data_IF_423870820158
#
_entry.id   IF_423870820158
#
_cell.length_a   1.000
_cell.length_b   1.000
_cell.length_c   1.000
_cell.angle_alpha   90.00
_cell.angle_beta   90.00
_cell.angle_gamma   90.00
#
_symmetry.space_group_name_H-M   'P 1'
#
loop_
_entity.id
_entity.type
_entity.pdbx_description
1 polymer ?
2 non-polymer ?
3 water ?
#
# COMPACT_ATOMS: atom_id res chain seq x y z
N UNK A 24 26.13 -3.78 -8.45
CA UNK A 24 26.63 -5.15 -8.68
C UNK A 24 25.45 -6.00 -9.14
N UNK A 25 25.61 -6.72 -10.25
CA UNK A 25 24.51 -7.52 -10.82
C UNK A 25 24.57 -9.01 -10.47
N UNK A 26 24.97 -9.31 -9.24
CA UNK A 26 25.05 -10.70 -8.80
C UNK A 26 23.67 -11.34 -8.65
N UNK A 27 23.64 -12.67 -8.76
CA UNK A 27 22.43 -13.46 -8.54
C UNK A 27 21.22 -13.05 -9.35
N UNK A 28 20.14 -12.70 -8.66
CA UNK A 28 18.89 -12.28 -9.32
C UNK A 28 18.61 -10.78 -9.08
N UNK A 29 19.64 -10.01 -8.78
CA UNK A 29 19.45 -8.57 -8.56
C UNK A 29 18.71 -7.84 -9.70
N UNK A 30 19.08 -8.11 -10.96
CA UNK A 30 18.46 -7.47 -12.14
C UNK A 30 17.00 -7.88 -12.32
N UNK A 31 16.70 -9.16 -12.09
CA UNK A 31 15.34 -9.67 -12.16
C UNK A 31 14.49 -9.10 -11.03
N UNK A 32 15.08 -8.93 -9.87
CA UNK A 32 14.40 -8.30 -8.73
C UNK A 32 14.03 -6.84 -9.04
N UNK A 33 15.00 -6.08 -9.55
CA UNK A 33 14.77 -4.70 -9.95
C UNK A 33 13.69 -4.56 -11.04
N UNK A 34 13.74 -5.47 -12.03
CA UNK A 34 12.78 -5.51 -13.12
C UNK A 34 11.36 -5.69 -12.60
N UNK A 35 11.12 -6.72 -11.77
CA UNK A 35 9.77 -6.94 -11.27
C UNK A 35 9.32 -5.72 -10.44
N UNK A 36 10.18 -5.16 -9.61
CA UNK A 36 9.78 -3.97 -8.83
C UNK A 36 9.47 -2.74 -9.73
N UNK A 37 10.19 -2.61 -10.84
CA UNK A 37 9.93 -1.49 -11.76
C UNK A 37 8.51 -1.61 -12.36
N UNK A 38 8.06 -2.84 -12.60
CA UNK A 38 6.73 -3.07 -13.12
C UNK A 38 5.66 -2.60 -12.12
N UNK A 39 5.92 -2.74 -10.83
CA UNK A 39 5.02 -2.20 -9.77
C UNK A 39 5.06 -0.67 -9.78
N UNK A 40 6.26 -0.12 -9.76
CA UNK A 40 6.41 1.33 -9.74
C UNK A 40 5.81 2.01 -11.00
N UNK A 41 5.76 1.30 -12.12
CA UNK A 41 5.14 1.85 -13.35
C UNK A 41 3.66 2.23 -13.22
N UNK A 42 2.96 1.58 -12.29
CA UNK A 42 1.55 1.86 -12.05
C UNK A 42 1.32 3.23 -11.37
N UNK A 43 2.39 3.86 -10.89
CA UNK A 43 2.26 5.15 -10.20
C UNK A 43 2.54 6.35 -11.14
N UNK A 44 1.52 7.21 -11.38
CA UNK A 44 0.17 7.18 -10.83
C UNK A 44 -0.93 6.61 -11.75
N UNK A 45 -2.04 6.22 -11.12
CA UNK A 45 -3.25 5.84 -11.81
C UNK A 45 -4.33 6.65 -11.09
N UNK A 46 -4.55 7.86 -11.58
CA UNK A 46 -5.40 8.83 -10.90
C UNK A 46 -6.88 8.46 -10.84
N UNK A 47 -7.37 7.78 -11.88
CA UNK A 47 -8.77 7.35 -11.95
C UNK A 47 -8.86 5.87 -11.66
N UNK A 48 -9.43 5.55 -10.50
CA UNK A 48 -9.53 4.15 -10.08
C UNK A 48 -10.33 3.29 -11.04
N UNK A 49 -11.32 3.87 -11.75
CA UNK A 49 -12.08 3.13 -12.77
C UNK A 49 -11.17 2.52 -13.86
N UNK A 50 -10.02 3.15 -14.09
CA UNK A 50 -9.05 2.61 -15.06
C UNK A 50 -8.71 1.15 -14.73
N UNK A 51 -8.74 0.79 -13.45
CA UNK A 51 -8.42 -0.58 -13.05
C UNK A 51 -9.40 -1.60 -13.63
N UNK A 52 -10.65 -1.20 -13.87
CA UNK A 52 -11.62 -2.11 -14.50
C UNK A 52 -11.15 -2.60 -15.84
N UNK A 53 -10.28 -1.82 -16.48
CA UNK A 53 -9.78 -2.14 -17.81
C UNK A 53 -8.31 -2.54 -17.89
N UNK A 54 -7.65 -2.68 -16.73
CA UNK A 54 -6.27 -3.16 -16.67
C UNK A 54 -6.25 -4.62 -16.29
N UNK A 55 -5.57 -5.41 -17.11
CA UNK A 55 -5.38 -6.81 -16.82
C UNK A 55 -3.94 -7.04 -16.35
N UNK A 56 -3.77 -7.54 -15.13
CA UNK A 56 -2.44 -7.88 -14.58
C UNK A 56 -2.01 -9.27 -15.02
N UNK A 57 -1.06 -9.85 -14.29
CA UNK A 57 -0.50 -11.16 -14.62
C UNK A 57 -1.48 -12.29 -14.29
N UNK A 58 -1.64 -13.25 -15.21
CA UNK A 58 -2.60 -14.36 -15.02
C UNK A 58 -1.96 -15.75 -15.12
N UNK A 59 -2.40 -16.65 -14.24
CA UNK A 59 -1.93 -18.04 -14.15
C UNK A 59 -3.14 -18.96 -14.28
N UNK A 60 -3.01 -20.21 -13.82
CA UNK A 60 -4.14 -21.12 -13.67
C UNK A 60 -4.85 -21.01 -12.29
N UNK A 61 -4.56 -19.94 -11.52
CA UNK A 61 -5.26 -19.63 -10.24
C UNK A 61 -6.49 -18.73 -10.50
N UNK A 62 -6.62 -18.32 -11.76
CA UNK A 62 -7.77 -17.57 -12.24
C UNK A 62 -8.65 -18.60 -12.93
N UNK A 63 -9.91 -18.70 -12.52
CA UNK A 63 -10.85 -19.59 -13.20
C UNK A 63 -11.17 -18.94 -14.55
N UNK A 64 -11.15 -19.74 -15.62
CA UNK A 64 -11.33 -19.26 -17.01
C UNK A 64 -12.07 -17.94 -17.27
N UNK A 65 -13.29 -17.82 -16.75
CA UNK A 65 -14.10 -16.64 -16.97
C UNK A 65 -13.86 -15.47 -16.02
N UNK A 66 -12.95 -15.61 -15.06
CA UNK A 66 -12.65 -14.54 -14.04
C UNK A 66 -11.65 -13.53 -14.63
N UNK A 67 -12.00 -12.25 -14.53
CA UNK A 67 -11.24 -11.14 -15.07
C UNK A 67 -10.34 -10.47 -14.02
N UNK A 68 -10.44 -10.94 -12.78
CA UNK A 68 -9.56 -10.51 -11.73
C UNK A 68 -10.08 -9.32 -10.96
N UNK A 69 -9.45 -9.10 -9.84
CA UNK A 69 -9.82 -8.06 -8.91
C UNK A 69 -8.56 -7.28 -8.56
N UNK A 70 -8.65 -5.95 -8.52
CA UNK A 70 -7.51 -5.14 -8.12
C UNK A 70 -7.76 -4.71 -6.71
N UNK A 71 -6.83 -5.12 -5.83
CA UNK A 71 -6.88 -4.71 -4.44
C UNK A 71 -5.92 -3.55 -4.24
N UNK A 72 -6.45 -2.48 -3.68
CA UNK A 72 -5.69 -1.28 -3.46
C UNK A 72 -5.75 -0.99 -1.98
N UNK A 73 -4.60 -0.62 -1.40
CA UNK A 73 -4.49 -0.41 0.03
C UNK A 73 -3.38 0.55 0.37
N UNK A 74 -3.74 1.61 1.08
CA UNK A 74 -2.78 2.60 1.58
C UNK A 74 -3.07 2.75 3.06
N UNK A 75 -2.00 2.87 3.86
CA UNK A 75 -2.12 2.99 5.32
C UNK A 75 -1.02 3.85 5.90
N UNK A 76 -1.38 4.77 6.80
CA UNK A 76 -0.40 5.62 7.46
C UNK A 76 -0.31 5.15 8.93
N UNK A 77 0.85 4.63 9.30
CA UNK A 77 1.08 4.12 10.67
C UNK A 77 1.92 5.11 11.50
N UNK A 78 1.33 5.67 12.53
CA UNK A 78 2.05 6.64 13.34
C UNK A 78 2.10 6.21 14.82
N UNK A 79 3.26 5.71 15.22
CA UNK A 79 3.45 5.19 16.59
C UNK A 79 4.65 5.86 17.24
N UNK A 80 4.44 7.10 17.77
CA UNK A 80 5.53 7.84 18.35
C UNK A 80 6.00 7.28 19.68
N UNK A 81 7.26 7.59 20.02
CA UNK A 81 7.87 7.14 21.26
C UNK A 81 7.11 7.65 22.49
N UNK A 82 6.67 6.72 23.34
CA UNK A 82 5.94 7.05 24.55
C UNK A 82 4.53 7.63 24.37
N UNK A 83 3.88 7.31 23.27
CA UNK A 83 2.53 7.85 23.01
C UNK A 83 1.62 6.81 22.40
N UNK A 84 0.33 7.15 22.37
CA UNK A 84 -0.69 6.30 21.77
C UNK A 84 -0.33 6.02 20.32
N UNK A 85 -0.71 4.85 19.85
CA UNK A 85 -0.45 4.41 18.49
C UNK A 85 -1.71 4.55 17.63
N UNK A 86 -1.55 5.01 16.39
CA UNK A 86 -2.68 5.14 15.46
C UNK A 86 -2.32 4.83 14.03
N UNK A 87 -3.23 4.13 13.37
CA UNK A 87 -3.13 3.84 11.96
C UNK A 87 -4.46 4.18 11.27
N UNK A 88 -4.38 4.76 10.08
CA UNK A 88 -5.54 5.07 9.24
C UNK A 88 -5.24 4.68 7.78
N UNK A 89 -6.21 4.08 7.11
CA UNK A 89 -6.02 3.68 5.72
C UNK A 89 -7.33 3.25 5.09
N UNK A 90 -7.24 2.61 3.94
CA UNK A 90 -8.40 2.15 3.23
C UNK A 90 -7.95 0.97 2.39
N UNK A 91 -8.89 0.06 2.11
CA UNK A 91 -8.68 -1.06 1.20
C UNK A 91 -9.91 -1.03 0.26
N UNK A 92 -9.72 -1.29 -1.03
CA UNK A 92 -10.81 -1.41 -1.98
C UNK A 92 -10.52 -2.65 -2.78
N UNK A 93 -11.60 -3.35 -3.12
CA UNK A 93 -11.57 -4.54 -3.96
C UNK A 93 -12.28 -4.14 -5.28
N UNK A 94 -11.50 -3.89 -6.32
CA UNK A 94 -12.02 -3.49 -7.63
C UNK A 94 -12.27 -4.74 -8.45
N UNK A 95 -13.54 -5.18 -8.49
CA UNK A 95 -13.92 -6.44 -9.19
C UNK A 95 -14.27 -6.16 -10.67
N UNK A 96 -13.44 -6.66 -11.57
CA UNK A 96 -13.63 -6.41 -12.98
C UNK A 96 -14.76 -7.30 -13.55
N UNK A 97 -15.18 -8.32 -12.82
CA UNK A 97 -16.27 -9.19 -13.28
C UNK A 97 -17.60 -8.48 -13.14
N UNK A 98 -17.86 -7.98 -11.93
CA UNK A 98 -19.09 -7.27 -11.60
C UNK A 98 -19.00 -5.78 -11.93
N UNK A 99 -17.79 -5.28 -12.17
CA UNK A 99 -17.54 -3.87 -12.40
C UNK A 99 -18.05 -3.01 -11.23
N UNK A 100 -17.87 -3.53 -10.02
CA UNK A 100 -18.27 -2.82 -8.80
C UNK A 100 -17.06 -2.82 -7.89
N UNK A 101 -17.01 -1.86 -6.97
CA UNK A 101 -15.91 -1.74 -6.04
C UNK A 101 -16.38 -1.43 -4.61
N UNK A 102 -16.03 -2.33 -3.68
CA UNK A 102 -16.33 -2.17 -2.25
C UNK A 102 -15.07 -2.35 -1.37
N UNK A 103 -15.11 -1.76 -0.17
CA UNK A 103 -14.05 -1.88 0.79
C UNK A 103 -14.36 -1.11 2.05
N UNK A 104 -13.34 -0.62 2.73
CA UNK A 104 -13.57 0.11 3.97
C UNK A 104 -12.40 1.00 4.35
N UNK A 105 -12.72 2.07 5.07
CA UNK A 105 -11.74 2.92 5.68
C UNK A 105 -11.63 2.40 7.12
N UNK A 106 -10.47 2.57 7.75
CA UNK A 106 -10.30 2.10 9.12
C UNK A 106 -9.42 3.02 9.91
N UNK A 107 -9.73 3.12 11.20
CA UNK A 107 -8.92 3.84 12.15
C UNK A 107 -8.65 2.84 13.29
N UNK A 108 -7.37 2.50 13.48
CA UNK A 108 -6.93 1.63 14.58
C UNK A 108 -6.23 2.47 15.62
N UNK A 109 -6.55 2.25 16.90
CA UNK A 109 -5.94 2.97 18.01
C UNK A 109 -5.42 1.95 19.01
N UNK A 110 -4.19 2.14 19.46
CA UNK A 110 -3.61 1.24 20.48
C UNK A 110 -2.99 2.12 21.54
N UNK A 111 -3.52 2.00 22.75
CA UNK A 111 -3.12 2.79 23.90
C UNK A 111 -2.86 1.88 25.09
N UNK A 112 -2.09 2.39 26.05
CA UNK A 112 -1.82 1.69 27.30
C UNK A 112 -2.41 2.52 28.41
N UNK A 113 -3.23 1.94 29.28
CA UNK A 113 -3.71 2.72 30.43
C UNK A 113 -2.50 2.87 31.37
N UNK A 114 -2.67 3.60 32.47
CA UNK A 114 -1.56 3.85 33.40
C UNK A 114 -0.88 2.60 34.02
N UNK A 115 -1.59 1.45 34.03
CA UNK A 115 -1.03 0.21 34.56
C UNK A 115 -0.34 -0.63 33.49
N UNK A 116 -0.23 -0.09 32.27
CA UNK A 116 0.41 -0.81 31.17
C UNK A 116 -0.54 -1.77 30.49
N UNK A 117 -1.81 -1.72 30.83
CA UNK A 117 -2.81 -2.57 30.20
C UNK A 117 -3.23 -2.00 28.84
N UNK A 118 -3.23 -2.85 27.78
CA UNK A 118 -3.70 -2.38 26.48
C UNK A 118 -5.18 -1.99 26.49
N UNK A 119 -5.50 -0.87 25.82
CA UNK A 119 -6.89 -0.45 25.55
C UNK A 119 -6.88 -0.17 24.05
N UNK A 120 -7.06 -1.23 23.25
CA UNK A 120 -6.96 -1.17 21.79
C UNK A 120 -8.30 -1.40 21.08
N UNK A 121 -8.44 -0.78 19.90
CA UNK A 121 -9.63 -0.94 19.07
C UNK A 121 -9.33 -0.64 17.61
N UNK A 122 -10.28 -1.02 16.76
CA UNK A 122 -10.20 -0.71 15.35
C UNK A 122 -11.63 -0.54 14.85
N UNK A 123 -11.88 0.56 14.16
CA UNK A 123 -13.18 0.86 13.63
C UNK A 123 -13.12 0.88 12.12
N UNK A 124 -14.04 0.16 11.48
CA UNK A 124 -14.11 0.12 10.02
C UNK A 124 -15.42 0.75 9.55
N UNK A 125 -15.30 1.56 8.48
CA UNK A 125 -16.43 2.23 7.86
C UNK A 125 -16.54 1.74 6.40
N UNK A 126 -17.61 0.99 6.11
CA UNK A 126 -17.75 0.44 4.75
C UNK A 126 -17.95 1.53 3.68
N UNK A 127 -17.34 1.32 2.52
CA UNK A 127 -17.49 2.26 1.41
C UNK A 127 -17.57 1.52 0.09
N UNK A 128 -17.95 2.25 -0.94
CA UNK A 128 -17.92 1.76 -2.31
C UNK A 128 -17.30 2.85 -3.17
N UNK A 129 -16.83 2.46 -4.35
CA UNK A 129 -16.25 3.39 -5.30
C UNK A 129 -17.10 3.37 -6.57
N UNK A 130 -17.49 4.57 -7.02
CA UNK A 130 -18.29 4.77 -8.23
C UNK A 130 -17.84 6.05 -8.90
N UNK A 131 -17.45 5.94 -10.16
CA UNK A 131 -17.04 7.12 -10.97
C UNK A 131 -15.89 7.89 -10.30
N UNK A 132 -14.91 7.14 -9.81
CA UNK A 132 -13.73 7.65 -9.08
C UNK A 132 -14.08 8.44 -7.81
N UNK A 133 -15.26 8.17 -7.25
CA UNK A 133 -15.70 8.83 -6.02
C UNK A 133 -15.81 7.82 -4.90
N UNK A 134 -15.50 8.23 -3.68
CA UNK A 134 -15.60 7.36 -2.51
C UNK A 134 -16.91 7.67 -1.80
N UNK A 135 -17.75 6.65 -1.68
CA UNK A 135 -19.09 6.79 -1.11
C UNK A 135 -19.30 5.86 0.08
N UNK A 136 -19.49 6.45 1.28
CA UNK A 136 -19.74 5.61 2.46
C UNK A 136 -21.07 4.88 2.31
N UNK A 137 -21.10 3.57 2.61
CA UNK A 137 -22.34 2.80 2.48
C UNK A 137 -23.10 2.72 3.81
N UNK A 138 -22.51 3.29 4.85
CA UNK A 138 -23.18 3.47 6.14
C UNK A 138 -22.87 4.88 6.57
N UNK A 139 -23.79 5.51 7.34
CA UNK A 139 -23.54 6.88 7.81
C UNK A 139 -22.43 6.94 8.85
N UNK A 140 -21.84 8.12 9.02
CA UNK A 140 -20.72 8.34 9.95
C UNK A 140 -21.12 9.14 11.17
N UNK A 141 -20.31 9.06 12.24
CA UNK A 141 -20.62 9.80 13.47
C UNK A 141 -20.48 11.33 13.36
N UNK A 142 -19.67 11.81 12.42
CA UNK A 142 -19.53 13.28 12.24
C UNK A 142 -19.15 13.67 10.81
N UNK A 143 -19.33 14.95 10.50
CA UNK A 143 -19.07 15.47 9.15
C UNK A 143 -17.60 15.39 8.76
N UNK A 144 -16.72 15.79 9.66
CA UNK A 144 -15.27 15.81 9.40
C UNK A 144 -14.75 14.44 8.92
N UNK A 145 -15.18 13.37 9.59
CA UNK A 145 -14.77 12.02 9.18
C UNK A 145 -15.36 11.64 7.82
N UNK A 146 -16.60 12.10 7.56
CA UNK A 146 -17.27 11.88 6.28
C UNK A 146 -16.44 12.47 5.14
N UNK A 147 -15.94 13.67 5.37
CA UNK A 147 -15.12 14.36 4.36
C UNK A 147 -13.76 13.66 4.19
N UNK A 148 -13.15 13.24 5.29
CA UNK A 148 -11.86 12.52 5.26
C UNK A 148 -12.00 11.26 4.41
N UNK A 149 -13.14 10.59 4.54
CA UNK A 149 -13.40 9.39 3.76
C UNK A 149 -13.67 9.76 2.29
N UNK A 150 -14.50 10.77 2.07
CA UNK A 150 -14.85 11.19 0.69
C UNK A 150 -13.63 11.77 -0.06
N UNK A 151 -12.77 12.50 0.64
CA UNK A 151 -11.60 13.13 0.03
C UNK A 151 -10.38 12.21 -0.05
N UNK A 152 -10.50 10.98 0.42
CA UNK A 152 -9.37 10.06 0.46
C UNK A 152 -8.79 9.77 -0.91
N UNK A 153 -7.46 9.74 -0.98
CA UNK A 153 -6.73 9.38 -2.18
C UNK A 153 -5.71 8.31 -1.81
N UNK A 154 -5.75 7.22 -2.55
CA UNK A 154 -4.76 6.15 -2.41
C UNK A 154 -3.46 6.64 -2.97
N UNK A 155 -2.34 6.14 -2.44
CA UNK A 155 -1.02 6.58 -2.90
C UNK A 155 -0.81 6.33 -4.40
N UNK A 156 -1.43 5.29 -4.94
CA UNK A 156 -1.33 5.02 -6.38
C UNK A 156 -1.97 6.14 -7.25
N UNK A 157 -2.86 6.95 -6.64
CA UNK A 157 -3.51 8.06 -7.33
C UNK A 157 -2.67 9.35 -7.40
N UNK A 158 -1.59 9.46 -6.61
CA UNK A 158 -0.73 10.65 -6.67
C UNK A 158 0.78 10.38 -6.61
N UNK A 159 1.20 9.15 -6.30
CA UNK A 159 2.62 8.79 -6.33
C UNK A 159 3.17 8.78 -7.76
N UNK A 160 4.48 8.98 -7.88
CA UNK A 160 5.19 9.02 -9.18
C UNK A 160 6.68 8.72 -8.92
N UNK A 161 7.17 7.61 -9.43
CA UNK A 161 8.57 7.23 -9.24
C UNK A 161 9.43 7.45 -10.48
N UNK A 162 10.73 7.39 -10.27
CA UNK A 162 11.69 7.43 -11.37
C UNK A 162 11.93 5.98 -11.69
N UNK A 163 12.65 5.72 -12.78
CA UNK A 163 13.00 4.35 -13.07
C UNK A 163 13.76 3.84 -11.83
N UNK A 164 13.52 2.59 -11.45
CA UNK A 164 14.17 2.00 -10.28
C UNK A 164 15.70 2.16 -10.30
N UNK A 165 16.29 1.96 -11.48
CA UNK A 165 17.73 2.07 -11.67
C UNK A 165 18.30 3.48 -11.44
N UNK A 166 17.43 4.49 -11.47
CA UNK A 166 17.86 5.85 -11.15
C UNK A 166 18.04 6.07 -9.64
N UNK A 167 17.46 5.19 -8.81
CA UNK A 167 17.67 5.27 -7.35
C UNK A 167 19.03 4.65 -7.04
N UNK A 168 19.87 5.40 -6.33
CA UNK A 168 21.25 4.98 -6.09
C UNK A 168 21.47 4.15 -4.81
N UNK A 169 22.52 3.34 -4.84
CA UNK A 169 22.95 2.54 -3.69
C UNK A 169 21.79 1.71 -3.12
N UNK A 170 21.19 0.91 -3.97
CA UNK A 170 20.10 0.05 -3.53
C UNK A 170 20.64 -1.14 -2.76
N UNK A 171 19.94 -1.52 -1.69
CA UNK A 171 20.31 -2.69 -0.90
C UNK A 171 19.37 -3.83 -1.30
N UNK A 172 19.84 -4.73 -2.15
CA UNK A 172 18.98 -5.81 -2.64
C UNK A 172 19.18 -7.11 -1.85
N UNK A 173 18.07 -7.70 -1.40
CA UNK A 173 18.09 -8.95 -0.62
C UNK A 173 17.24 -10.00 -1.30
N UNK A 174 17.73 -11.23 -1.26
CA UNK A 174 17.09 -12.35 -1.91
C UNK A 174 17.15 -13.69 -1.13
N UNK A 175 15.96 -14.21 -0.79
CA UNK A 175 15.83 -15.52 -0.15
C UNK A 175 15.21 -16.48 -1.18
N UNK A 176 16.04 -17.27 -1.87
CA UNK A 176 15.48 -18.14 -2.92
C UNK A 176 14.53 -19.28 -2.48
N UNK A 177 14.44 -19.59 -1.19
CA UNK A 177 13.57 -20.68 -0.75
C UNK A 177 12.08 -20.33 -0.71
N UNK A 178 11.74 -19.10 -0.32
CA UNK A 178 10.33 -18.69 -0.23
C UNK A 178 9.60 -18.78 -1.57
N UNK A 179 10.05 -18.02 -2.58
CA UNK A 179 11.13 -17.04 -2.61
C UNK A 179 10.61 -15.66 -2.30
N UNK A 180 11.46 -14.83 -1.68
CA UNK A 180 11.14 -13.45 -1.33
C UNK A 180 12.34 -12.56 -1.61
N UNK A 181 12.07 -11.27 -1.76
CA UNK A 181 13.08 -10.30 -2.12
C UNK A 181 12.68 -8.91 -1.71
N UNK A 182 13.69 -8.04 -1.64
CA UNK A 182 13.46 -6.66 -1.28
C UNK A 182 14.55 -5.74 -1.84
N UNK A 183 14.21 -4.47 -1.95
CA UNK A 183 15.13 -3.44 -2.41
C UNK A 183 14.87 -2.26 -1.50
N UNK A 184 15.94 -1.78 -0.87
CA UNK A 184 15.86 -0.67 0.07
C UNK A 184 16.73 0.50 -0.37
N UNK A 185 16.16 1.71 -0.30
CA UNK A 185 16.84 2.92 -0.72
C UNK A 185 16.64 4.02 0.30
N UNK A 186 17.65 4.85 0.48
CA UNK A 186 17.50 6.03 1.34
C UNK A 186 17.05 7.18 0.42
N UNK A 187 15.97 7.86 0.80
CA UNK A 187 15.47 8.99 0.04
C UNK A 187 15.80 10.28 0.77
N UNK A 188 15.68 11.41 0.06
CA UNK A 188 15.90 12.74 0.62
C UNK A 188 14.55 13.41 0.81
N UNK A 189 14.50 14.45 1.64
CA UNK A 189 13.25 15.15 1.86
C UNK A 189 12.75 15.97 0.66
N UNK A 190 13.54 16.08 -0.40
CA UNK A 190 13.06 16.78 -1.59
C UNK A 190 12.44 15.81 -2.58
N UNK A 191 12.32 14.54 -2.19
CA UNK A 191 11.72 13.53 -3.06
C UNK A 191 10.23 13.84 -3.23
N UNK A 192 9.76 13.78 -4.48
CA UNK A 192 8.37 14.06 -4.82
C UNK A 192 7.36 13.32 -3.95
N UNK A 193 7.52 12.00 -3.85
CA UNK A 193 6.63 11.17 -3.05
C UNK A 193 6.65 11.53 -1.56
N UNK A 194 7.83 11.78 -1.01
CA UNK A 194 7.96 12.15 0.41
C UNK A 194 7.19 13.46 0.66
N UNK A 195 7.34 14.42 -0.26
CA UNK A 195 6.65 15.70 -0.16
C UNK A 195 5.13 15.52 -0.22
N UNK A 196 4.67 14.62 -1.05
CA UNK A 196 3.23 14.34 -1.13
C UNK A 196 2.72 13.76 0.21
N UNK A 197 3.47 12.82 0.80
CA UNK A 197 3.07 12.23 2.08
C UNK A 197 3.01 13.25 3.20
N UNK A 198 4.00 14.14 3.24
CA UNK A 198 4.05 15.16 4.29
C UNK A 198 2.93 16.18 4.16
N UNK A 199 2.46 16.40 2.94
CA UNK A 199 1.34 17.30 2.69
C UNK A 199 -0.01 16.64 3.06
N UNK A 200 -0.17 15.35 2.76
CA UNK A 200 -1.43 14.67 3.04
C UNK A 200 -1.55 14.11 4.45
N UNK A 201 -0.42 13.93 5.13
CA UNK A 201 -0.41 13.40 6.49
C UNK A 201 0.44 14.26 7.39
N UNK A 202 0.08 14.29 8.68
CA UNK A 202 0.84 15.02 9.69
C UNK A 202 1.85 14.04 10.30
N UNK A 203 3.03 13.96 9.67
CA UNK A 203 4.09 13.04 10.05
C UNK A 203 5.04 13.75 11.04
N UNK A 204 5.03 13.35 12.33
CA UNK A 204 5.84 14.03 13.36
C UNK A 204 7.28 13.51 13.44
N UNK A 205 8.07 13.78 12.40
CA UNK A 205 9.47 13.39 12.35
C UNK A 205 10.10 14.10 11.17
N UNK A 206 11.24 14.73 11.40
CA UNK A 206 11.97 15.47 10.38
C UNK A 206 12.73 14.53 9.44
N UNK A 207 13.00 13.33 9.91
CA UNK A 207 13.84 12.34 9.20
C UNK A 207 13.37 11.97 7.79
N UNK A 208 14.35 11.79 6.90
CA UNK A 208 14.10 11.41 5.52
C UNK A 208 13.91 9.90 5.51
N UNK A 209 12.84 9.43 4.89
CA UNK A 209 12.52 8.02 4.94
C UNK A 209 13.27 7.14 3.96
N UNK A 210 13.23 5.84 4.25
CA UNK A 210 13.77 4.85 3.35
C UNK A 210 12.58 4.32 2.58
N UNK A 211 12.81 3.93 1.34
CA UNK A 211 11.81 3.32 0.51
C UNK A 211 12.18 1.84 0.46
N UNK A 212 11.21 1.00 0.82
CA UNK A 212 11.41 -0.42 0.87
C UNK A 212 10.40 -1.11 -0.02
N UNK A 213 10.93 -1.81 -1.01
CA UNK A 213 10.11 -2.57 -1.93
C UNK A 213 10.21 -4.00 -1.47
N UNK A 214 9.08 -4.70 -1.42
CA UNK A 214 9.04 -6.10 -0.97
C UNK A 214 8.23 -6.95 -1.91
N UNK A 215 8.70 -8.17 -2.14
CA UNK A 215 7.98 -9.10 -2.98
C UNK A 215 8.23 -10.54 -2.60
N UNK A 216 7.34 -11.43 -3.07
CA UNK A 216 7.51 -12.87 -2.89
C UNK A 216 6.79 -13.64 -3.98
N UNK A 217 7.07 -14.92 -4.09
CA UNK A 217 6.52 -15.77 -5.15
C UNK A 217 7.40 -15.62 -6.37
N UNK A 218 7.04 -16.28 -7.46
CA UNK A 218 7.81 -16.22 -8.71
C UNK A 218 8.27 -14.82 -9.07
N UNK A 219 9.52 -14.72 -9.54
CA UNK A 219 10.09 -13.42 -9.94
C UNK A 219 9.37 -12.79 -11.13
N UNK A 220 8.90 -13.61 -12.08
CA UNK A 220 8.14 -13.11 -13.25
C UNK A 220 6.74 -12.64 -12.87
N UNK A 221 6.26 -13.06 -11.69
CA UNK A 221 4.94 -12.71 -11.20
C UNK A 221 4.12 -13.95 -10.95
N UNK A 222 3.19 -13.83 -10.01
CA UNK A 222 2.28 -14.91 -9.64
C UNK A 222 1.02 -14.33 -8.98
N UNK A 223 -0.07 -15.10 -9.00
CA UNK A 223 -1.32 -14.69 -8.36
C UNK A 223 -1.16 -14.74 -6.85
N UNK A 224 -0.54 -15.83 -6.39
CA UNK A 224 -0.29 -16.09 -4.98
C UNK A 224 0.71 -15.13 -4.36
N UNK A 225 1.66 -14.66 -5.16
CA UNK A 225 2.70 -13.75 -4.70
C UNK A 225 2.22 -12.36 -4.33
N UNK A 226 3.12 -11.60 -3.73
CA UNK A 226 2.81 -10.27 -3.25
C UNK A 226 3.86 -9.24 -3.69
N UNK A 227 3.42 -7.98 -3.81
CA UNK A 227 4.24 -6.83 -4.12
C UNK A 227 3.71 -5.70 -3.27
N UNK A 228 4.60 -4.98 -2.61
CA UNK A 228 4.20 -3.86 -1.79
C UNK A 228 5.36 -2.91 -1.62
N UNK A 229 5.05 -1.74 -1.06
CA UNK A 229 6.05 -0.77 -0.81
C UNK A 229 5.80 -0.06 0.49
N UNK A 230 6.85 0.50 1.05
CA UNK A 230 6.78 1.21 2.30
C UNK A 230 7.73 2.39 2.33
N UNK A 231 7.30 3.47 2.97
CA UNK A 231 8.15 4.63 3.26
C UNK A 231 8.35 4.59 4.77
N UNK A 232 9.57 4.20 5.19
CA UNK A 232 9.91 4.06 6.60
C UNK A 232 10.58 5.33 7.17
N UNK A 233 9.83 6.14 7.89
CA UNK A 233 10.39 7.38 8.48
C UNK A 233 11.19 7.07 9.75
N UNK A 234 10.64 6.24 10.64
CA UNK A 234 11.36 5.81 11.85
C UNK A 234 11.07 4.33 12.13
N UNK A 235 12.11 3.60 12.51
CA UNK A 235 11.99 2.21 12.83
C UNK A 235 12.97 1.83 13.94
N UNK A 236 12.49 1.87 15.17
CA UNK A 236 13.27 1.40 16.32
C UNK A 236 12.32 0.69 17.29
N UNK A 237 12.84 0.24 18.42
CA UNK A 237 12.07 -0.55 19.36
C UNK A 237 11.02 0.28 20.11
N UNK A 238 11.23 1.58 20.20
CA UNK A 238 10.30 2.47 20.89
C UNK A 238 9.38 3.27 19.95
N UNK A 239 9.76 3.40 18.67
CA UNK A 239 9.00 4.24 17.74
C UNK A 239 8.92 3.67 16.31
N UNK A 240 7.71 3.70 15.73
CA UNK A 240 7.50 3.29 14.34
C UNK A 240 6.55 4.23 13.59
N UNK A 241 7.06 4.81 12.52
CA UNK A 241 6.32 5.75 11.70
C UNK A 241 6.61 5.37 10.28
N UNK A 242 5.59 4.89 9.57
CA UNK A 242 5.75 4.42 8.19
C UNK A 242 4.46 4.41 7.37
N UNK A 243 4.62 4.35 6.06
CA UNK A 243 3.51 4.36 5.12
C UNK A 243 3.64 3.15 4.22
N UNK A 244 2.55 2.42 4.06
CA UNK A 244 2.57 1.22 3.22
C UNK A 244 1.54 1.36 2.11
N UNK A 245 1.87 0.82 0.95
CA UNK A 245 0.96 0.83 -0.17
C UNK A 245 1.10 -0.45 -0.97
N UNK A 246 -0.01 -0.92 -1.52
CA UNK A 246 0.03 -2.06 -2.43
C UNK A 246 -1.11 -1.95 -3.45
N UNK A 247 -0.85 -2.49 -4.65
CA UNK A 247 -1.76 -2.47 -5.74
C UNK A 247 -1.57 -3.82 -6.40
N UNK A 248 -2.54 -4.71 -6.24
CA UNK A 248 -2.33 -6.09 -6.68
C UNK A 248 -3.46 -6.74 -7.46
N UNK A 249 -3.09 -7.47 -8.50
CA UNK A 249 -4.07 -8.14 -9.34
C UNK A 249 -4.22 -9.58 -8.85
N UNK A 250 -5.44 -9.94 -8.42
CA UNK A 250 -5.69 -11.25 -7.81
C UNK A 250 -6.92 -12.01 -8.36
N UNK A 251 -6.94 -13.35 -8.20
CA UNK A 251 -8.18 -14.03 -8.58
C UNK A 251 -9.31 -13.45 -7.71
N UNK A 252 -10.54 -13.49 -8.22
CA UNK A 252 -11.67 -12.93 -7.50
C UNK A 252 -12.28 -13.99 -6.60
N UNK A 253 -13.13 -13.52 -5.69
CA UNK A 253 -13.98 -14.41 -4.91
C UNK A 253 -15.12 -14.81 -5.85
N UNK A 254 -15.71 -15.99 -5.70
CA UNK A 254 -16.83 -16.37 -6.60
C UNK A 254 -18.17 -15.92 -6.03
X LIG B 1 1.18 -11.11 -7.44
#
# INVERSE_FOLDING_TARGET
XGSSHHHHHHENLYFQGGYVIXTKTNGRNAQIKDTFNQTLKLYPTKNLDDFYDKEGFRDQEFKKGDKGTWIVNSEMVIEPKGKDMETRGMVLYINRNTRTTKGYYFISEMTDDSNGRPKDDEKRYPVKMEHNKIIPTKPLPNDKLKKEIENFKFFVQYGNFKDINDYKDGDISYNPNVPSYSAKYQLNNDDYNVQQLRKRYDIPTKQAPKLLLKGDGDLKGSSVGSRSLEFTFVENKEENIYFTDSVQYTPSEDTRYESN
CA CA
#
